data_IF_661489568713
#
_entry.id   IF_661489568713
#
_cell.length_a   1.000
_cell.length_b   1.000
_cell.length_c   1.000
_cell.angle_alpha   90.00
_cell.angle_beta   90.00
_cell.angle_gamma   90.00
#
_symmetry.space_group_name_H-M   'P 1'
#
loop_
_entity.id
_entity.type
_entity.pdbx_description
1 polymer ?
#
# COMPACT_ATOMS: atom_id res chain seq x y z
N UNK A 1 -24.49 -22.64 -25.15
CA UNK A 1 -23.95 -22.26 -24.26
C UNK A 1 -22.65 -22.23 -24.06
N UNK A 2 -22.03 -20.92 -24.35
CA UNK A 2 -21.22 -20.89 -25.09
C UNK A 2 -20.25 -20.55 -23.27
N UNK A 3 -19.40 -20.69 -23.19
CA UNK A 3 -18.41 -20.92 -21.89
C UNK A 3 -18.12 -19.49 -22.00
N UNK A 4 -18.48 -19.00 -20.67
CA UNK A 4 -18.28 -17.57 -20.61
C UNK A 4 -16.58 -17.42 -20.06
N UNK A 5 -15.51 -17.73 -21.00
CA UNK A 5 -13.98 -17.25 -20.14
C UNK A 5 -13.99 -16.06 -19.54
N UNK A 6 -13.97 -16.14 -18.42
CA UNK A 6 -13.22 -14.97 -17.66
C UNK A 6 -11.96 -15.40 -16.90
N UNK A 7 -11.39 -14.00 -17.72
CA UNK A 7 -9.95 -13.91 -17.79
C UNK A 7 -9.52 -12.55 -17.19
N UNK A 8 -8.79 -13.04 -15.75
CA UNK A 8 -8.41 -11.92 -14.52
C UNK A 8 -7.30 -11.14 -15.17
N UNK A 9 -7.19 -9.84 -16.09
CA UNK A 9 -6.44 -9.09 -15.95
C UNK A 9 -5.82 -8.22 -15.26
N UNK A 10 -4.18 -9.36 -14.96
CA UNK A 10 -3.51 -8.56 -13.99
C UNK A 10 -3.01 -7.32 -14.41
N UNK A 11 -3.32 -5.53 -14.01
CA UNK A 11 -2.58 -4.79 -14.87
C UNK A 11 -1.54 -4.95 -13.51
N UNK A 12 0.41 -4.99 -14.51
CA UNK A 12 1.56 -4.59 -13.60
C UNK A 12 1.50 -3.46 -12.91
N UNK A 13 1.87 -3.13 -11.43
CA UNK A 13 2.00 -2.17 -10.79
C UNK A 13 3.74 -2.17 -10.07
N UNK A 14 3.98 -0.77 -10.31
CA UNK A 14 5.00 -0.19 -9.57
C UNK A 14 4.85 0.19 -8.39
N UNK A 15 5.38 -0.50 -6.94
CA UNK A 15 5.12 0.16 -5.93
C UNK A 15 6.44 0.53 -5.27
N UNK A 16 6.43 1.85 -4.67
CA UNK A 16 7.59 2.62 -4.25
C UNK A 16 7.31 2.61 -2.60
N UNK A 17 7.58 1.64 -1.63
CA UNK A 17 7.94 2.07 -0.60
C UNK A 17 9.19 3.22 0.15
N UNK A 18 8.36 4.23 0.85
CA UNK A 18 9.41 5.30 1.52
C UNK A 18 9.46 4.55 3.00
N UNK A 19 11.23 4.73 2.87
CA UNK A 19 12.09 4.53 4.18
C UNK A 19 10.90 4.91 5.48
N UNK A 20 10.63 4.32 6.74
CA UNK A 20 10.63 5.02 7.93
C UNK A 20 10.93 4.45 9.22
N UNK A 21 11.55 5.06 10.34
CA UNK A 21 12.07 4.67 10.84
C UNK A 21 11.62 5.37 12.33
N UNK A 22 10.97 4.84 13.40
CA UNK A 22 10.58 5.69 14.91
C UNK A 22 11.08 4.65 15.58
N UNK A 23 10.94 5.32 17.19
CA UNK A 23 10.85 4.71 18.40
C UNK A 23 9.93 3.82 18.72
N UNK A 24 9.52 2.92 19.63
CA UNK A 24 8.06 2.19 20.22
C UNK A 24 7.57 3.21 21.40
N UNK A 25 6.10 3.22 20.40
CA UNK A 25 5.38 4.41 20.84
C UNK A 25 5.22 5.87 20.64
N UNK A 26 6.17 5.60 19.84
CA UNK A 26 5.86 7.00 18.94
C UNK A 26 4.93 6.90 17.62
N UNK A 27 4.31 7.86 17.45
CA UNK A 27 3.64 7.51 15.86
C UNK A 27 4.59 7.97 14.66
N UNK A 28 4.52 7.13 13.76
CA UNK A 28 5.10 7.40 12.54
C UNK A 28 4.08 7.15 11.09
N UNK A 29 4.60 7.93 10.38
CA UNK A 29 3.69 7.53 8.89
C UNK A 29 4.73 6.56 7.85
N UNK A 30 3.72 5.84 7.26
CA UNK A 30 4.04 4.67 6.64
C UNK A 30 3.12 5.21 5.35
N UNK A 31 4.45 5.07 4.33
CA UNK A 31 3.90 5.85 3.17
C UNK A 31 4.51 5.06 1.59
N UNK A 32 3.25 4.63 0.86
CA UNK A 32 3.73 3.78 -0.64
C UNK A 32 3.03 4.89 -1.62
N UNK A 33 4.12 4.87 -2.53
CA UNK A 33 3.33 5.41 -4.03
C UNK A 33 2.98 4.24 -4.89
N UNK A 34 1.81 3.89 -5.73
CA UNK A 34 1.17 3.00 -5.96
C UNK A 34 1.39 3.83 -7.98
N UNK A 35 1.49 3.14 -8.88
CA UNK A 35 2.10 3.62 -10.41
C UNK A 35 1.19 2.10 -11.16
N UNK A 36 1.03 2.43 -12.21
CA UNK A 36 1.20 1.36 -13.44
C UNK A 36 2.51 1.45 -14.21
N UNK A 37 2.92 0.50 -14.93
CA UNK A 37 3.97 0.40 -15.66
C UNK A 37 4.52 1.21 -16.29
N UNK A 38 3.57 2.15 -16.99
CA UNK A 38 3.94 3.41 -17.78
C UNK A 38 4.27 4.87 -16.35
N UNK A 39 4.30 4.19 -15.37
CA UNK A 39 4.53 5.29 -14.47
C UNK A 39 3.56 6.24 -13.72
N UNK A 40 2.12 5.96 -15.13
CA UNK A 40 1.11 6.45 -14.10
C UNK A 40 0.11 6.57 -13.03
N UNK A 41 0.57 7.17 -11.75
CA UNK A 41 0.00 7.30 -10.59
C UNK A 41 -1.39 6.66 -10.64
N UNK A 42 -1.78 5.58 -9.55
CA UNK A 42 -3.24 4.99 -9.44
C UNK A 42 -3.62 5.60 -8.01
N UNK A 43 -4.31 6.60 -8.38
CA UNK A 43 -5.56 7.25 -7.50
C UNK A 43 -6.53 6.88 -6.97
N UNK A 44 -6.98 6.75 -5.87
CA UNK A 44 -8.13 5.86 -5.06
C UNK A 44 -7.76 4.52 -4.64
N UNK A 45 -6.69 4.04 -5.27
CA UNK A 45 -6.75 2.66 -4.77
C UNK A 45 -6.06 2.42 -3.46
N UNK A 46 -6.96 0.58 -3.13
CA UNK A 46 -6.25 0.89 -1.24
C UNK A 46 -4.97 -0.44 -1.23
N UNK A 47 -4.13 0.69 -0.58
CA UNK A 47 -2.84 -0.21 -0.34
C UNK A 47 -3.05 -0.98 1.04
N UNK A 48 -2.29 -2.41 1.34
CA UNK A 48 -2.26 -3.17 2.61
C UNK A 48 -1.13 -2.89 3.08
N UNK A 49 -0.46 -2.28 4.16
CA UNK A 49 0.22 -2.41 4.87
C UNK A 49 1.24 -3.42 5.61
N UNK A 50 2.08 -3.82 6.01
CA UNK A 50 2.06 -5.07 6.84
C UNK A 50 3.95 -4.65 7.52
N UNK A 51 3.58 -4.93 8.54
CA UNK A 51 5.30 -4.76 9.78
C UNK A 51 5.36 -5.67 9.91
N UNK A 52 6.59 -6.28 9.72
CA UNK A 52 7.02 -7.97 10.29
C UNK A 52 5.76 -8.90 9.91
N UNK A 53 5.46 -9.05 8.77
CA UNK A 53 4.58 -10.06 7.88
C UNK A 53 3.03 -9.55 8.40
N UNK A 54 2.77 -8.29 9.80
CA UNK A 54 1.48 -8.53 10.41
C UNK A 54 0.51 -7.60 9.53
N UNK A 55 -0.39 -7.33 9.75
CA UNK A 55 -0.82 -6.44 8.75
C UNK A 55 -1.39 -5.27 9.26
N UNK A 56 -0.97 -4.50 9.56
CA UNK A 56 -1.44 -3.14 10.61
C UNK A 56 -2.20 -2.22 10.15
N UNK A 57 -3.15 -2.37 8.73
CA UNK A 57 -4.19 -1.35 7.89
C UNK A 57 -3.87 -1.09 6.30
N UNK A 58 -4.47 -0.41 6.24
CA UNK A 58 -4.72 0.01 4.87
C UNK A 58 -5.04 1.54 4.69
N UNK A 59 -4.28 2.20 3.18
CA UNK A 59 -4.90 3.06 3.06
C UNK A 59 -4.95 3.41 1.44
N UNK A 60 -5.75 4.73 1.22
CA UNK A 60 -6.39 4.96 0.05
C UNK A 60 -5.10 5.65 -0.58
N UNK A 61 -4.90 5.56 -1.68
CA UNK A 61 -3.80 6.13 -2.60
C UNK A 61 -4.65 7.80 -2.79
N UNK A 62 -3.82 8.86 -2.39
CA UNK A 62 -4.05 10.48 -3.03
C UNK A 62 -3.88 10.61 -4.82
N UNK A 63 -4.35 12.20 -4.66
CA UNK A 63 -4.52 12.08 -6.40
C UNK A 63 -2.68 12.14 -6.65
N UNK A 64 -1.63 11.61 -5.86
CA UNK A 64 -0.09 11.64 -5.87
C UNK A 64 0.17 10.49 -6.25
N UNK A 65 -1.23 9.48 -6.42
CA UNK A 65 -0.79 7.75 -5.96
C UNK A 65 -0.29 7.80 -4.58
N UNK A 66 0.06 8.23 -3.82
CA UNK A 66 0.52 8.30 -2.38
C UNK A 66 -0.65 7.01 -1.72
N UNK A 67 -0.32 6.85 -0.98
CA UNK A 67 -1.11 6.06 0.43
C UNK A 67 -0.03 6.37 1.61
N UNK A 68 -0.96 6.71 2.99
CA UNK A 68 -0.05 7.06 3.95
C UNK A 68 -1.40 6.67 4.48
N UNK A 69 -0.42 5.63 5.49
CA UNK A 69 -0.97 5.08 6.92
C UNK A 69 -0.58 5.95 8.29
N UNK A 70 -0.55 6.26 9.41
CA UNK A 70 0.02 6.13 10.23
C UNK A 70 -0.01 5.56 11.29
N UNK A 71 1.04 4.78 12.11
CA UNK A 71 1.14 3.75 12.59
C UNK A 71 1.98 4.11 13.80
N UNK A 72 1.77 3.36 15.23
CA UNK A 72 2.25 3.46 16.17
C UNK A 72 2.95 2.11 16.43
N UNK A 73 4.18 1.90 16.51
CA UNK A 73 4.57 0.45 17.04
C UNK A 73 4.61 -0.17 18.24
N UNK A 74 3.67 -0.95 18.86
CA UNK A 74 4.01 -1.11 20.50
C UNK A 74 5.31 -1.65 20.56
N UNK A 75 5.57 -1.90 21.82
CA UNK A 75 6.81 -2.51 22.04
C UNK A 75 6.16 -3.85 22.72
N UNK A 76 6.55 -5.00 22.55
CA UNK A 76 6.13 -6.25 23.07
C UNK A 76 6.70 -6.54 24.31
N UNK A 77 5.74 -6.36 25.41
CA UNK A 77 6.16 -6.94 26.61
C UNK A 77 6.53 -8.46 27.09
#
# INVERSE_FOLDING_TARGET
MEDLLYTAKAKKTIIKIYKAKTLYGKTVQLKSKLADKKGNVLVGKYVKFYVAGKYVGKAKTNRKGIATLKYNPKKKK
#
